data_IF_920595687879
#
_entry.id   IF_920595687879
#
_cell.length_a   1.000
_cell.length_b   1.000
_cell.length_c   1.000
_cell.angle_alpha   90.00
_cell.angle_beta   90.00
_cell.angle_gamma   90.00
#
_symmetry.space_group_name_H-M   'P 1'
#
loop_
_entity.id
_entity.type
_entity.pdbx_description
1 polymer ?
#
# COMPACT_ATOMS: atom_id res chain seq x y z
N UNK A 1 15.69 -0.12 3.65
CA UNK A 1 15.19 0.02 2.08
C UNK A 1 16.19 -0.47 0.72
N UNK A 2 17.29 0.15 1.04
CA UNK A 2 18.02 -0.01 0.46
C UNK A 2 18.94 -1.67 0.23
N UNK A 3 18.83 -2.47 1.47
CA UNK A 3 19.10 -3.75 1.70
C UNK A 3 17.78 -4.52 0.73
N UNK A 4 16.58 -4.21 1.09
CA UNK A 4 15.73 -4.74 0.45
C UNK A 4 15.85 -4.94 -1.26
N UNK A 5 15.86 -3.50 -2.28
CA UNK A 5 15.70 -3.06 -3.01
C UNK A 5 17.25 -4.24 -3.92
N UNK A 6 18.48 -4.37 -2.98
CA UNK A 6 19.58 -4.92 -3.29
C UNK A 6 19.08 -6.33 -4.08
N UNK A 7 18.21 -7.04 -2.23
CA UNK A 7 18.38 -8.38 -2.39
C UNK A 7 16.71 -9.19 -3.33
N UNK A 8 16.03 -7.29 -3.69
CA UNK A 8 15.25 -8.16 -5.15
C UNK A 8 16.20 -7.92 -6.27
N UNK A 9 16.87 -7.00 -6.63
CA UNK A 9 17.64 -6.79 -7.48
C UNK A 9 18.00 -8.09 -7.78
N UNK A 10 18.80 -8.65 -7.00
CA UNK A 10 19.88 -10.16 -7.11
C UNK A 10 18.71 -10.83 -7.66
N UNK A 11 17.43 -11.08 -7.29
CA UNK A 11 16.64 -12.14 -7.00
C UNK A 11 16.15 -12.29 -8.89
N UNK A 12 15.98 -11.07 -9.00
CA UNK A 12 15.27 -10.71 -10.32
C UNK A 12 16.79 -10.97 -11.48
N UNK A 13 18.10 -10.74 -11.10
CA UNK A 13 18.77 -10.94 -12.21
C UNK A 13 19.44 -11.95 -11.81
N UNK A 14 19.41 -13.17 -10.79
CA UNK A 14 19.30 -14.42 -11.06
C UNK A 14 18.75 -15.22 -11.69
N UNK A 15 17.53 -14.66 -11.94
CA UNK A 15 16.34 -15.35 -12.96
C UNK A 15 15.95 -14.86 -14.28
N UNK A 16 16.80 -14.34 -14.60
CA UNK A 16 16.78 -13.36 -16.05
C UNK A 16 15.48 -12.70 -16.34
N UNK A 17 15.09 -12.09 -14.83
CA UNK A 17 13.66 -11.19 -15.02
C UNK A 17 14.14 -9.79 -14.50
N UNK A 18 15.09 -9.23 -14.80
CA UNK A 18 15.27 -7.96 -14.70
C UNK A 18 14.72 -6.97 -16.25
N UNK A 19 14.35 -7.77 -17.28
CA UNK A 19 14.05 -7.06 -18.17
C UNK A 19 12.18 -6.94 -18.38
N UNK A 20 11.51 -7.75 -17.29
CA UNK A 20 10.07 -7.69 -17.63
C UNK A 20 9.57 -6.33 -17.41
N UNK A 21 8.57 -6.44 -18.28
CA UNK A 21 7.62 -5.01 -18.47
C UNK A 21 7.15 -4.52 -17.20
N UNK A 22 7.40 -3.14 -17.22
CA UNK A 22 6.26 -2.17 -16.20
C UNK A 22 4.76 -2.77 -16.37
N UNK A 23 4.16 -3.17 -17.12
CA UNK A 23 2.78 -3.26 -17.03
C UNK A 23 2.20 -4.53 -16.63
N UNK A 24 3.25 -5.64 -16.98
CA UNK A 24 2.89 -6.91 -16.82
C UNK A 24 3.14 -6.86 -14.89
N UNK A 25 4.04 -6.47 -14.62
CA UNK A 25 4.42 -6.09 -12.85
C UNK A 25 3.17 -5.33 -12.56
N UNK A 26 2.79 -4.54 -12.75
CA UNK A 26 1.16 -3.36 -12.47
C UNK A 26 0.23 -5.00 -12.31
N UNK A 27 0.13 -5.29 -13.47
CA UNK A 27 -1.27 -6.26 -13.50
C UNK A 27 -0.70 -7.66 -12.41
N UNK A 28 -0.14 -8.26 -12.14
CA UNK A 28 0.83 -8.82 -10.93
C UNK A 28 0.50 -8.22 -9.52
N UNK A 29 0.80 -6.88 -9.23
CA UNK A 29 0.54 -5.89 -8.41
C UNK A 29 -1.09 -6.35 -7.77
N UNK A 30 -1.83 -6.04 -9.07
CA UNK A 30 -3.37 -5.50 -8.92
C UNK A 30 -3.57 -7.26 -8.65
N UNK A 31 -3.19 -8.30 -8.80
CA UNK A 31 -3.89 -9.63 -9.08
C UNK A 31 -3.63 -9.80 -7.61
N UNK A 32 -2.20 -10.16 -7.27
CA UNK A 32 -1.83 -10.15 -5.74
C UNK A 32 -2.74 -9.03 -4.86
N UNK A 33 -2.66 -8.08 -5.07
CA UNK A 33 -3.73 -7.17 -4.37
C UNK A 33 -5.65 -7.75 -4.27
N UNK A 34 -5.82 -8.61 -5.17
CA UNK A 34 -7.05 -8.96 -5.08
C UNK A 34 -6.93 -10.41 -4.51
N UNK A 35 -5.94 -10.91 -4.13
CA UNK A 35 -5.64 -12.03 -3.28
C UNK A 35 -5.66 -11.91 -1.59
N UNK A 36 -5.02 -10.52 -1.46
CA UNK A 36 -5.20 -10.24 -0.16
C UNK A 36 -6.93 -9.59 -0.04
N UNK A 37 -7.45 -8.98 -0.73
CA UNK A 37 -8.72 -8.69 -0.72
C UNK A 37 -9.52 -9.79 -0.30
N UNK A 38 -9.48 -11.04 -0.98
CA UNK A 38 -9.96 -11.96 -0.97
C UNK A 38 -10.67 -12.60 0.88
N UNK A 39 -9.23 -12.25 1.64
CA UNK A 39 -8.98 -12.72 2.68
C UNK A 39 -10.56 -11.98 3.56
N UNK A 40 -10.87 -10.67 3.33
CA UNK A 40 -11.82 -9.92 3.47
C UNK A 40 -13.29 -9.85 3.26
N UNK A 41 -13.33 -10.31 2.18
CA UNK A 41 -14.40 -10.26 1.48
C UNK A 41 -15.81 -10.32 1.62
N UNK A 42 -15.72 -11.22 2.92
CA UNK A 42 -17.12 -12.14 3.83
C UNK A 42 -16.98 -11.47 4.78
N UNK A 43 -15.53 -10.30 5.42
CA UNK A 43 -15.88 -9.81 6.93
C UNK A 43 -15.73 -8.57 6.90
N UNK A 44 -15.71 -8.39 8.16
CA UNK A 44 -15.42 -6.65 8.50
C UNK A 44 -14.79 -6.42 9.51
N UNK A 45 -13.86 -7.17 10.29
CA UNK A 45 -13.62 -7.30 11.83
C UNK A 45 -13.27 -5.71 11.90
N UNK A 46 -12.95 -5.63 12.87
CA UNK A 46 -11.69 -4.45 13.73
C UNK A 46 -10.41 -4.78 13.95
N UNK A 47 -9.51 -4.13 13.87
CA UNK A 47 -7.96 -4.28 13.86
C UNK A 47 -7.91 -5.36 14.75
N UNK A 48 -8.32 -4.76 16.54
CA UNK A 48 -8.20 -5.68 17.49
C UNK A 48 -8.33 -7.02 17.05
N UNK A 49 -9.86 -7.24 16.25
CA UNK A 49 -10.27 -8.78 16.40
C UNK A 49 -9.06 -9.37 15.27
N UNK A 50 -8.31 -9.17 14.03
CA UNK A 50 -7.79 -9.22 13.33
C UNK A 50 -6.44 -9.75 14.17
N UNK A 51 -6.25 -8.84 14.68
CA UNK A 51 -5.02 -9.03 15.57
C UNK A 51 -4.91 -10.57 16.35
N UNK A 52 -6.22 -10.50 16.82
CA UNK A 52 -6.35 -11.98 17.34
C UNK A 52 -6.36 -13.09 16.62
N UNK A 53 -6.65 -13.00 16.04
CA UNK A 53 -6.72 -13.93 14.91
C UNK A 53 -5.10 -14.72 13.83
N UNK A 54 -4.66 -15.60 14.89
CA UNK A 54 -3.09 -16.05 14.32
C UNK A 54 -3.07 -16.78 13.33
N UNK A 55 -4.14 -17.32 12.58
CA UNK A 55 -4.17 -17.83 11.72
C UNK A 55 -4.32 -17.10 10.57
N UNK A 56 -5.22 -16.15 10.50
CA UNK A 56 -5.08 -15.67 9.03
C UNK A 56 -4.23 -14.37 9.45
N UNK A 57 -3.38 -13.93 10.24
CA UNK A 57 -2.02 -13.32 10.44
C UNK A 57 -1.46 -13.51 9.50
N UNK A 58 -0.88 -14.63 9.26
CA UNK A 58 -0.21 -15.58 8.80
C UNK A 58 -0.60 -15.41 6.65
N UNK A 59 -1.79 -15.41 6.96
CA UNK A 59 -2.18 -15.24 5.78
C UNK A 59 -2.04 -14.06 5.22
N UNK A 60 -2.23 -13.13 6.03
CA UNK A 60 -2.02 -11.87 5.30
C UNK A 60 -0.77 -11.29 5.46
N UNK A 61 -0.05 -11.64 6.08
CA UNK A 61 1.37 -11.32 5.81
C UNK A 61 1.95 -12.21 4.47
N UNK A 62 1.63 -13.62 3.98
CA UNK A 62 1.80 -13.96 2.75
C UNK A 62 1.34 -13.47 1.78
N UNK A 63 0.36 -12.73 1.66
CA UNK A 63 -0.47 -12.13 0.75
C UNK A 63 0.46 -10.52 0.66
N UNK A 64 0.09 -9.89 1.74
CA UNK A 64 0.71 -8.19 1.67
C UNK A 64 2.09 -8.50 1.02
N UNK A 65 3.09 -9.54 1.75
CA UNK A 65 4.29 -9.46 1.34
C UNK A 65 4.35 -9.76 -0.60
N UNK A 66 3.90 -10.34 -0.77
CA UNK A 66 3.70 -10.79 -2.87
C UNK A 66 3.55 -9.22 -2.99
N UNK A 67 2.81 -8.91 -2.68
CA UNK A 67 2.32 -7.48 -3.45
C UNK A 67 3.33 -6.48 -3.16
N UNK A 68 3.97 -6.41 -2.00
CA UNK A 68 4.90 -5.67 -1.34
C UNK A 68 6.43 -6.39 -2.22
N UNK A 69 6.34 -7.44 -2.89
CA UNK A 69 7.50 -7.32 -3.89
C UNK A 69 7.37 -7.45 -5.20
N UNK A 70 6.00 -7.31 -5.44
CA UNK A 70 6.04 -6.88 -7.01
C UNK A 70 6.16 -5.35 -7.29
N UNK A 71 5.92 -4.54 -5.82
CA UNK A 71 6.11 -3.30 -5.60
C UNK A 71 7.34 -2.81 -5.87
N UNK A 72 8.35 -3.84 -5.00
CA UNK A 72 9.88 -3.87 -5.29
C UNK A 72 10.34 -3.74 -6.62
N UNK A 73 9.81 -5.00 -7.31
CA UNK A 73 10.02 -5.52 -8.37
C UNK A 73 9.66 -3.89 -9.67
N UNK A 74 8.82 -3.45 -9.49
CA UNK A 74 8.60 -2.13 -10.58
C UNK A 74 9.64 -0.93 -10.20
N UNK A 75 9.90 -0.93 -8.68
CA UNK A 75 10.68 -0.13 -8.31
C UNK A 75 12.33 -0.08 -8.67
N UNK A 76 13.27 -1.42 -8.36
CA UNK A 76 14.27 -1.88 -8.76
C UNK A 76 14.39 -1.66 -10.10
N UNK A 77 13.23 -1.63 -11.21
CA UNK A 77 13.46 -2.05 -12.62
C UNK A 77 13.45 -0.49 -12.82
N UNK A 78 12.72 -0.03 -12.59
CA UNK A 78 12.53 1.21 -12.67
C UNK A 78 13.78 2.47 -12.16
N UNK A 79 14.56 1.83 -11.80
CA UNK A 79 15.60 2.79 -11.22
C UNK A 79 15.32 3.46 -9.86
N UNK A 80 14.46 3.34 -9.29
CA UNK A 80 13.38 4.71 -8.21
C UNK A 80 14.46 4.52 -6.71
N UNK A 81 14.36 5.10 -6.15
CA UNK A 81 14.93 4.63 -4.38
C UNK A 81 13.52 4.90 -3.86
N UNK A 82 13.17 3.99 -3.79
CA UNK A 82 11.86 3.47 -2.82
C UNK A 82 11.79 4.12 -1.76
N UNK A 83 12.52 3.91 -1.00
CA UNK A 83 12.24 5.00 0.54
C UNK A 83 12.06 6.16 0.12
N UNK A 84 12.89 6.80 -1.07
CA UNK A 84 12.28 8.26 -1.28
C UNK A 84 11.10 8.24 -1.85
N UNK A 85 10.83 7.92 -2.67
CA UNK A 85 9.36 8.26 -3.46
C UNK A 85 8.26 7.77 -2.18
N UNK A 86 8.15 7.23 -1.57
CA UNK A 86 7.72 6.87 -0.42
C UNK A 86 7.37 7.86 0.47
N UNK A 87 8.39 8.38 1.03
CA UNK A 87 8.51 9.77 1.59
C UNK A 87 8.39 10.74 1.04
N UNK A 88 8.39 11.12 -0.20
CA UNK A 88 8.07 12.09 -0.86
C UNK A 88 6.44 12.07 -0.98
N UNK A 89 5.51 10.70 -1.33
CA UNK A 89 4.89 11.08 -1.29
C UNK A 89 3.77 11.11 0.11
N UNK A 90 4.31 10.57 1.36
CA UNK A 90 3.79 11.04 2.35
C UNK A 90 3.58 12.31 3.04
N UNK A 91 4.34 12.97 2.56
CA UNK A 91 4.66 14.24 2.94
C UNK A 91 3.72 15.15 2.11
N UNK A 92 3.15 14.53 0.81
CA UNK A 92 2.12 15.29 -0.26
C UNK A 92 0.49 15.09 0.48
N UNK A 93 1.13 13.81 0.92
CA UNK A 93 -0.65 13.22 1.93
C UNK A 93 -0.50 13.99 3.10
N UNK A 94 1.09 14.68 4.11
CA UNK A 94 0.55 14.82 5.38
C UNK A 94 -0.38 16.25 5.11
N UNK A 95 -0.14 16.74 4.09
CA UNK A 95 -0.29 18.48 3.50
C UNK A 95 -1.73 18.66 3.42
N UNK A 96 -2.30 17.23 2.32
CA UNK A 96 -3.61 16.85 2.25
C UNK A 96 -4.85 16.77 3.11
N UNK A 97 -4.12 15.85 4.27
CA UNK A 97 -4.70 15.63 5.42
C UNK A 97 -3.62 16.13 6.73
N UNK A 98 -4.06 17.28 6.87
CA UNK A 98 -3.61 17.82 7.86
C UNK A 98 -3.99 16.89 9.58
N UNK A 99 -3.12 16.74 10.44
CA UNK A 99 -3.49 16.15 11.61
C UNK A 99 -4.37 16.74 12.39
N UNK A 100 -4.44 17.89 12.21
CA UNK A 100 -5.31 18.54 13.38
C UNK A 100 -6.61 18.19 13.39
N UNK A 101 -7.03 17.92 11.74
CA UNK A 101 -8.19 17.75 11.37
C UNK A 101 -8.61 16.84 11.97
N UNK A 102 -8.13 15.38 12.31
CA UNK A 102 -8.50 14.05 12.51
C UNK A 102 -7.47 13.60 14.11
N UNK A 103 -7.21 14.59 15.04
CA UNK A 103 -6.08 14.30 15.97
C UNK A 103 -7.42 13.55 17.12
N UNK A 104 -8.78 14.63 17.12
CA UNK A 104 -9.77 13.88 18.17
C UNK A 104 -10.73 13.40 17.54
N UNK A 105 -10.31 12.41 16.50
CA UNK A 105 -11.45 11.48 15.97
C UNK A 105 -12.21 10.79 17.24
N UNK A 106 -13.20 10.89 17.43
CA UNK A 106 -13.94 9.64 18.19
C UNK A 106 -13.95 8.67 17.63
N UNK A 107 -13.30 7.21 18.15
CA UNK A 107 -13.30 6.38 18.10
C UNK A 107 -14.10 5.11 17.91
N UNK A 108 -15.69 6.00 18.49
CA UNK A 108 -16.55 4.75 18.48
C UNK A 108 -17.34 5.32 17.21
N UNK A 109 -17.29 6.69 16.64
CA UNK A 109 -18.31 7.55 15.53
C UNK A 109 -17.02 8.20 14.56
N UNK A 110 -16.89 6.96 13.51
CA UNK A 110 -15.59 7.32 12.55
C UNK A 110 -16.46 7.73 11.22
N UNK A 111 -17.58 8.35 11.27
CA UNK A 111 -18.72 9.29 10.32
C UNK A 111 -17.71 10.42 10.10
N UNK A 112 -17.67 11.47 11.37
CA UNK A 112 -17.18 12.52 11.13
C UNK A 112 -15.70 12.92 10.48
N UNK A 113 -14.93 11.78 10.38
CA UNK A 113 -13.37 12.05 9.80
C UNK A 113 -13.56 11.53 8.86
N UNK A 114 -14.39 10.42 8.04
CA UNK A 114 -14.52 9.36 7.09
C UNK A 114 -14.80 10.92 6.19
N UNK A 115 -16.11 11.20 6.89
CA UNK A 115 -16.83 12.38 5.90
C UNK A 115 -15.85 13.55 5.59
N UNK A 116 -14.97 13.94 6.05
CA UNK A 116 -13.63 15.01 5.84
C UNK A 116 -12.36 14.14 4.82
N UNK A 117 -11.94 13.02 5.02
CA UNK A 117 -11.33 12.46 4.35
C UNK A 117 -12.18 12.57 2.84
N UNK A 118 -12.90 12.28 2.61
CA UNK A 118 -13.92 12.05 1.17
C UNK A 118 -13.91 13.60 0.73
N UNK A 119 -14.40 14.00 1.17
CA UNK A 119 -14.58 15.67 0.90
C UNK A 119 -13.14 16.18 0.53
N UNK A 120 -11.84 16.01 1.15
CA UNK A 120 -10.59 16.63 1.18
C UNK A 120 -10.33 15.74 -0.65
N UNK A 121 -10.59 14.23 -0.20
CA UNK A 121 -10.19 13.56 -1.61
C UNK A 121 -11.11 14.22 -2.65
N UNK A 122 -12.33 14.24 -3.13
CA UNK A 122 -12.99 15.19 -3.63
C UNK A 122 -12.71 16.05 -4.30
N UNK A 123 -12.49 16.94 -3.54
CA UNK A 123 -11.80 18.56 -3.34
C UNK A 123 -10.26 18.52 -4.49
N UNK A 124 -9.21 17.43 -4.13
CA UNK A 124 -8.22 17.30 -4.52
C UNK A 124 -8.58 16.43 -5.82
N UNK A 125 -9.43 15.91 -6.12
CA UNK A 125 -9.63 15.43 -7.82
C UNK A 125 -10.21 15.98 -8.55
N UNK A 126 -10.82 17.20 -8.08
CA UNK A 126 -11.80 18.66 -8.93
C UNK A 126 -10.72 18.83 -9.20
N UNK A 127 -9.62 19.32 -8.83
CA UNK A 127 -8.53 20.22 -8.84
C UNK A 127 -7.33 19.35 -9.47
N UNK A 128 -7.55 18.18 -10.28
CA UNK A 128 -6.64 17.67 -11.08
C UNK A 128 -5.31 16.76 -9.89
N UNK A 129 -5.82 16.87 -8.74
CA UNK A 129 -4.08 16.62 -8.00
C UNK A 129 -5.32 15.05 -7.64
N UNK A 130 -4.25 14.11 -7.27
CA UNK A 130 -4.46 12.44 -7.30
C UNK A 130 -3.50 12.52 -6.11
#
# INVERSE_FOLDING_TARGET
>A
MKKYEREIKKYLEERSWDNLRPADIAKSICIESAELLELFQWTNNSLGEVKQDKEKLEHIKKELADVLTYCFDMSVLLGFDTGKILLDKLEKVKKKYPANLFKNRDKNTDAGSENIYWKIKKEHRKKGHM
#
